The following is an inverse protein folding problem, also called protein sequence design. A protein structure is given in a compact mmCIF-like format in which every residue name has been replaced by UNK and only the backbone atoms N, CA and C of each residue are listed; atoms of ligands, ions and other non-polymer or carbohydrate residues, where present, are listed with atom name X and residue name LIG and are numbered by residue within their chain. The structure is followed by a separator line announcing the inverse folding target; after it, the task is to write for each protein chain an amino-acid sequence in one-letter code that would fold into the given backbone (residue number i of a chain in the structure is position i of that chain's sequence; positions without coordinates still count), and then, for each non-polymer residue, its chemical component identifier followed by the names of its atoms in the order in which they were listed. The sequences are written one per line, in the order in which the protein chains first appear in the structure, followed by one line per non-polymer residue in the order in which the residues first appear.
data_IF_763894699727
#
_entry.id   IF_763894699727
#
_cell.length_a   1.000
_cell.length_b   1.000
_cell.length_c   1.000
_cell.angle_alpha   90.00
_cell.angle_beta   90.00
_cell.angle_gamma   90.00
#
_symmetry.space_group_name_H-M   'P 1'
#
loop_
_entity.id
_entity.type
_entity.pdbx_description
1 polymer ?
#
# COMPACT_ATOMS: atom_id res chain seq x y z
N UNK A 1 18.99 36.38 20.14
CA UNK A 1 20.23 36.44 19.41
C UNK A 1 20.59 35.54 18.65
N UNK A 2 20.35 36.13 17.50
CA UNK A 2 20.84 35.36 16.32
C UNK A 2 22.14 35.15 16.21
N UNK A 3 22.90 34.07 16.50
CA UNK A 3 24.49 33.49 16.38
C UNK A 3 24.37 33.37 14.97
N UNK A 4 24.65 34.35 13.80
CA UNK A 4 25.39 34.18 12.58
C UNK A 4 27.20 33.28 12.84
N UNK A 5 26.96 32.11 12.18
CA UNK A 5 28.09 31.82 11.79
C UNK A 5 28.94 32.42 10.98
N UNK A 6 29.75 32.80 11.66
CA UNK A 6 30.97 33.88 11.28
C UNK A 6 31.78 33.33 9.57
N UNK A 7 31.57 32.07 9.38
CA UNK A 7 32.24 31.05 8.54
C UNK A 7 31.73 31.72 7.08
N UNK A 8 30.84 32.16 6.48
CA UNK A 8 30.07 32.50 5.83
C UNK A 8 30.56 33.84 5.15
N UNK A 9 31.31 34.63 5.94
CA UNK A 9 32.54 36.13 5.45
C UNK A 9 33.13 35.83 4.26
N UNK A 10 33.31 34.55 4.13
CA UNK A 10 35.57 34.20 3.77
C UNK A 10 34.99 33.70 2.72
N UNK A 11 34.16 33.14 1.93
CA UNK A 11 33.51 32.55 1.12
C UNK A 11 33.15 33.45 -0.46
N UNK A 12 33.32 32.76 -1.83
CA UNK A 12 33.04 33.64 -2.92
C UNK A 12 31.96 33.20 -2.54
N UNK A 13 30.96 33.95 -3.67
CA UNK A 13 29.37 33.66 -3.73
C UNK A 13 28.56 32.70 -4.26
N UNK A 14 29.76 31.50 -5.48
CA UNK A 14 29.22 30.46 -5.08
C UNK A 14 29.46 29.34 -4.36
N UNK A 15 30.44 29.68 -3.30
CA UNK A 15 30.66 28.49 -2.16
C UNK A 15 29.87 29.09 -1.30
N UNK A 16 29.48 30.22 -1.35
CA UNK A 16 27.78 30.23 -0.27
C UNK A 16 26.73 29.95 -1.10
N UNK A 17 26.71 29.89 -2.01
CA UNK A 17 25.68 29.38 -2.72
C UNK A 17 25.60 27.45 -2.53
N UNK A 18 26.56 27.34 -3.20
CA UNK A 18 26.79 25.39 -2.74
C UNK A 18 26.53 24.80 -0.93
N UNK A 19 27.24 26.18 -0.14
CA UNK A 19 26.94 25.47 1.17
C UNK A 19 25.48 25.56 1.40
N UNK A 20 24.53 26.99 1.27
CA UNK A 20 23.58 27.01 1.22
C UNK A 20 22.42 25.82 0.90
N UNK A 21 22.55 25.17 -0.21
CA UNK A 21 22.05 24.46 -0.67
C UNK A 21 22.22 23.20 -0.09
N UNK A 22 23.00 22.61 0.07
CA UNK A 22 24.09 21.35 1.05
C UNK A 22 23.00 21.88 2.81
N UNK A 23 22.90 22.97 2.89
CA UNK A 23 22.32 22.96 4.99
C UNK A 23 20.61 22.88 3.87
N UNK A 24 20.04 23.55 3.32
CA UNK A 24 18.88 23.24 2.67
C UNK A 24 18.01 21.39 2.25
N UNK A 25 19.23 20.85 1.99
CA UNK A 25 19.04 19.67 1.57
C UNK A 25 18.91 18.34 2.66
N UNK A 26 20.08 19.40 3.41
CA UNK A 26 20.15 18.24 4.99
C UNK A 26 18.88 18.30 5.82
N UNK A 27 18.57 19.72 5.98
CA UNK A 27 17.19 20.12 6.73
C UNK A 27 16.04 19.49 6.26
N UNK A 28 15.92 19.70 4.55
CA UNK A 28 14.66 19.09 4.47
C UNK A 28 14.62 17.61 4.00
N UNK A 29 15.68 16.67 4.56
CA UNK A 29 16.27 15.67 5.03
C UNK A 29 16.15 15.20 6.05
N UNK A 30 16.15 15.85 7.22
CA UNK A 30 15.85 16.05 8.60
C UNK A 30 14.30 16.27 8.76
N UNK A 31 14.01 17.68 8.52
CA UNK A 31 12.45 17.33 8.27
C UNK A 31 11.46 16.01 7.88
N UNK A 32 12.23 15.20 6.85
CA UNK A 32 11.36 14.46 5.86
C UNK A 32 11.32 12.94 7.10
N UNK A 33 12.47 12.99 7.34
CA UNK A 33 12.99 12.40 8.60
C UNK A 33 12.37 12.42 9.85
N UNK A 34 11.87 13.29 10.44
CA UNK A 34 11.06 14.00 11.81
C UNK A 34 9.61 13.51 11.32
N UNK A 35 9.24 13.81 10.11
CA UNK A 35 7.93 13.53 9.48
C UNK A 35 7.13 12.06 9.90
N UNK A 36 8.72 11.56 9.33
CA UNK A 36 8.07 9.76 9.29
C UNK A 36 8.10 9.09 10.64
N UNK A 37 9.17 9.49 11.71
CA UNK A 37 9.22 9.33 13.05
C UNK A 37 7.82 9.67 13.79
N UNK A 38 7.35 11.13 13.73
CA UNK A 38 6.12 11.35 13.98
C UNK A 38 4.93 10.43 13.70
N UNK A 39 4.58 10.39 12.54
CA UNK A 39 3.91 9.38 11.69
C UNK A 39 3.92 7.94 12.16
N UNK A 40 5.10 7.48 12.37
CA UNK A 40 5.00 5.88 13.18
C UNK A 40 4.61 6.45 14.57
N UNK A 41 4.61 7.41 15.83
CA UNK A 41 4.41 6.93 16.57
C UNK A 41 3.04 7.07 16.73
N UNK A 42 2.04 7.94 15.26
CA UNK A 42 0.82 7.95 16.10
C UNK A 42 0.14 6.86 15.45
N UNK A 43 0.85 5.88 14.64
CA UNK A 43 0.40 4.85 14.05
C UNK A 43 0.44 3.88 15.28
N UNK A 44 1.68 3.72 15.64
CA UNK A 44 2.01 2.96 17.19
C UNK A 44 0.95 3.13 18.02
N UNK A 45 0.35 4.39 18.35
CA UNK A 45 -0.69 4.47 19.85
C UNK A 45 -1.94 3.92 18.59
N UNK A 46 -2.25 3.80 17.78
CA UNK A 46 -3.67 3.66 17.64
C UNK A 46 -3.48 2.34 17.56
N UNK A 47 -2.37 1.22 17.26
CA UNK A 47 -2.11 -0.07 16.85
C UNK A 47 -2.16 -0.37 18.54
N UNK A 48 -1.55 0.08 19.21
CA UNK A 48 -1.83 -0.17 20.84
C UNK A 48 -3.17 -0.20 21.53
N UNK A 49 -4.44 0.14 21.08
CA UNK A 49 -5.34 0.78 21.12
C UNK A 49 -5.65 1.76 21.97
N UNK A 50 -4.73 2.94 21.54
CA UNK A 50 -4.58 4.06 22.28
C UNK A 50 -5.33 5.33 21.76
N UNK A 51 -5.56 5.01 20.49
CA UNK A 51 -6.36 6.03 19.42
C UNK A 51 -7.37 5.13 18.52
N UNK A 52 -8.97 5.49 18.46
CA UNK A 52 -9.29 4.99 17.88
C UNK A 52 -9.16 5.66 16.15
N UNK A 53 -9.86 5.46 15.42
CA UNK A 53 -9.06 5.21 13.46
C UNK A 53 -9.21 6.78 13.11
N UNK A 54 -10.52 7.16 13.76
CA UNK A 54 -10.73 9.02 13.59
C UNK A 54 -9.62 9.83 14.39
N UNK A 55 -9.63 9.65 15.30
CA UNK A 55 -8.26 10.53 16.13
C UNK A 55 -7.41 10.42 16.00
N UNK A 56 -6.56 8.82 15.05
CA UNK A 56 -5.43 8.71 14.38
C UNK A 56 -5.48 9.60 12.97
N UNK A 57 -6.26 9.34 12.04
CA UNK A 57 -6.72 10.30 10.96
C UNK A 57 -6.34 11.75 11.26
N UNK A 58 -7.19 12.61 12.09
CA UNK A 58 -7.07 13.82 12.76
C UNK A 58 -5.77 14.35 13.05
N UNK A 59 -5.26 13.49 13.64
CA UNK A 59 -3.98 13.91 14.01
C UNK A 59 -2.92 14.04 13.01
N UNK A 60 -3.00 12.99 12.05
CA UNK A 60 -2.44 12.92 10.91
C UNK A 60 -2.83 14.50 9.96
N UNK A 61 -3.90 14.14 9.77
CA UNK A 61 -4.33 15.63 9.27
C UNK A 61 -3.91 17.29 9.34
N UNK A 62 -4.18 17.24 10.86
CA UNK A 62 -3.16 18.20 11.56
C UNK A 62 -1.45 18.51 11.56
N UNK A 63 -1.27 17.63 10.96
CA UNK A 63 0.46 17.53 11.12
C UNK A 63 0.77 17.54 9.34
N UNK A 64 -0.41 17.88 8.63
CA UNK A 64 -0.14 17.37 7.76
C UNK A 64 0.95 16.23 6.97
N UNK A 65 0.54 15.42 7.82
CA UNK A 65 1.18 14.26 7.62
C UNK A 65 0.27 13.34 6.58
N UNK A 66 0.35 12.06 5.57
CA UNK A 66 0.31 10.69 4.83
C UNK A 66 -1.12 10.03 5.99
N UNK A 67 -2.49 10.10 5.36
CA UNK A 67 -3.31 9.37 6.14
C UNK A 67 -2.84 7.78 6.66
N UNK A 68 -3.46 7.26 7.49
CA UNK A 68 -3.05 5.92 7.75
C UNK A 68 -4.25 4.99 7.04
N UNK A 69 -3.25 4.05 6.38
CA UNK A 69 -3.83 3.43 5.46
C UNK A 69 -3.67 1.53 5.35
N UNK A 70 -4.36 0.48 6.23
CA UNK A 70 -4.13 -0.54 6.07
C UNK A 70 -4.62 -1.40 5.04
N UNK A 71 -3.77 -1.89 4.17
CA UNK A 71 -3.99 -2.77 3.32
C UNK A 71 -3.72 -4.09 3.56
N UNK A 72 -4.36 -4.69 3.67
CA UNK A 72 -4.21 -6.46 3.74
C UNK A 72 -4.62 -7.29 2.41
N UNK A 73 -4.16 -8.24 2.20
CA UNK A 73 -3.92 -9.33 1.33
C UNK A 73 -4.21 -10.56 2.12
N UNK A 74 -4.82 -11.53 0.92
CA UNK A 74 -5.30 -13.16 1.74
C UNK A 74 -5.49 -13.62 0.42
N UNK A 75 -5.13 -15.21 0.73
CA UNK A 75 -5.73 -15.81 -0.34
C UNK A 75 -6.53 -16.69 0.18
N UNK A 76 -7.57 -16.83 -0.94
CA UNK A 76 -9.07 -17.71 -0.84
C UNK A 76 -8.70 -18.93 -1.95
N UNK A 77 -9.34 -20.02 -1.02
CA UNK A 77 -9.87 -21.18 -2.01
C UNK A 77 -10.98 -21.33 -2.01
N UNK A 78 -11.61 -21.33 -3.48
CA UNK A 78 -13.19 -21.67 -3.86
C UNK A 78 -13.06 -22.99 -4.08
N UNK A 79 -13.93 -23.87 -3.60
CA UNK A 79 -14.21 -25.12 -4.41
C UNK A 79 -15.81 -25.24 -4.64
N UNK A 80 -15.91 -25.82 -5.61
CA UNK A 80 -16.90 -25.69 -6.72
C UNK A 80 -17.42 -27.10 -7.66
N UNK A 81 -18.08 -27.69 -7.18
CA UNK A 81 -18.97 -29.00 -8.32
C UNK A 81 -19.75 -28.33 -9.71
N UNK A 82 -19.42 -28.75 -10.63
CA UNK A 82 -20.36 -28.18 -11.92
C UNK A 82 -20.82 -29.50 -12.71
N UNK A 83 -21.97 -29.74 -12.37
CA UNK A 83 -23.06 -30.15 -13.70
C UNK A 83 -22.72 -29.94 -15.23
N UNK A 84 -22.16 -30.43 -16.36
CA UNK A 84 -21.78 -30.51 -17.35
C UNK A 84 -23.25 -31.26 -18.03
N UNK A 85 -23.77 -30.55 -18.99
CA UNK A 85 -24.89 -31.74 -19.79
C UNK A 85 -24.53 -31.48 -21.28
N UNK A 86 -24.59 -32.43 -22.04
CA UNK A 86 -24.57 -32.64 -23.02
C UNK A 86 -23.20 -32.69 -23.89
N UNK A 87 -22.31 -31.76 -22.95
CA UNK A 87 -20.80 -32.32 -23.36
C UNK A 87 -20.49 -33.35 -24.34
N UNK A 88 -19.77 -33.10 -25.75
CA UNK A 88 -19.63 -34.18 -26.64
C UNK A 88 -18.49 -35.29 -26.21
N UNK A 89 -17.82 -34.86 -25.16
CA UNK A 89 -16.44 -35.20 -24.69
C UNK A 89 -16.48 -34.55 -23.33
N UNK A 90 -15.22 -35.50 -22.52
CA UNK A 90 -14.29 -34.87 -21.28
C UNK A 90 -14.11 -33.05 -21.65
N UNK A 91 -12.98 -33.34 -22.40
CA UNK A 91 -11.83 -32.29 -22.53
C UNK A 91 -12.79 -31.15 -23.14
N UNK A 92 -14.28 -30.76 -23.68
CA UNK A 92 -15.38 -30.24 -23.77
C UNK A 92 -15.70 -29.81 -22.80
N UNK A 93 -16.12 -30.45 -21.64
CA UNK A 93 -16.61 -30.38 -20.42
C UNK A 93 -15.48 -29.79 -19.52
N UNK A 94 -14.90 -29.74 -19.98
CA UNK A 94 -13.25 -29.25 -19.36
C UNK A 94 -13.29 -27.63 -19.36
N UNK A 95 -13.30 -27.18 -20.75
CA UNK A 95 -13.47 -26.06 -21.34
C UNK A 95 -13.78 -25.26 -20.90
N UNK A 96 -15.55 -25.80 -21.02
CA UNK A 96 -17.22 -25.01 -20.41
C UNK A 96 -16.87 -24.74 -19.24
N UNK A 97 -16.24 -25.66 -17.94
CA UNK A 97 -16.45 -25.32 -16.53
C UNK A 97 -15.17 -24.06 -16.74
N UNK A 98 -13.92 -24.41 -17.18
CA UNK A 98 -13.02 -23.32 -17.21
C UNK A 98 -13.43 -21.77 -18.06
N UNK A 99 -14.07 -21.94 -19.04
CA UNK A 99 -14.35 -20.45 -19.68
C UNK A 99 -15.82 -19.66 -18.91
N UNK A 100 -16.67 -20.78 -17.72
CA UNK A 100 -17.46 -20.75 -16.83
C UNK A 100 -16.80 -19.62 -15.66
N UNK A 101 -15.84 -19.87 -15.20
CA UNK A 101 -15.35 -19.66 -14.15
C UNK A 101 -14.89 -17.87 -14.09
N UNK A 102 -15.90 -17.33 -13.88
CA UNK A 102 -14.94 -15.83 -13.97
C UNK A 102 -14.85 -14.93 -12.44
N UNK A 103 -13.62 -14.76 -12.28
CA UNK A 103 -13.22 -14.35 -10.60
C UNK A 103 -13.22 -13.01 -10.77
N UNK A 104 -13.93 -12.32 -9.80
CA UNK A 104 -14.21 -10.29 -9.64
C UNK A 104 -14.67 -10.61 -8.11
N UNK A 105 -14.13 -9.07 -8.03
CA UNK A 105 -14.79 -8.78 -7.47
C UNK A 105 -15.86 -7.40 -7.47
N UNK A 106 -17.13 -7.55 -6.61
CA UNK A 106 -17.80 -6.44 -6.92
C UNK A 106 -17.88 -5.27 -6.02
N UNK A 107 -16.69 -5.46 -4.83
CA UNK A 107 -16.15 -4.29 -4.71
C UNK A 107 -14.96 -3.27 -4.49
N UNK A 108 -15.15 -2.08 -5.17
CA UNK A 108 -14.27 -1.59 -6.48
C UNK A 108 -12.75 -1.36 -5.19
N UNK A 109 -12.72 -1.18 -4.24
CA UNK A 109 -11.73 -1.76 -3.13
C UNK A 109 -10.66 -2.75 -2.79
N UNK A 110 -11.46 -3.83 -3.70
CA UNK A 110 -10.67 -5.26 -3.44
C UNK A 110 -9.67 -5.23 -4.83
N UNK A 111 -8.84 -5.19 -5.01
CA UNK A 111 -7.69 -5.65 -6.15
C UNK A 111 -8.12 -7.44 -5.93
N UNK A 112 -7.80 -8.07 -7.61
CA UNK A 112 -7.34 -9.45 -7.64
C UNK A 112 -6.18 -9.87 -8.17
N UNK A 113 -5.12 -9.34 -8.06
CA UNK A 113 -4.08 -9.38 -8.52
C UNK A 113 -3.36 -10.78 -9.39
N UNK A 114 -4.00 -12.10 -8.88
CA UNK A 114 -3.52 -13.11 -9.53
C UNK A 114 -4.56 -14.10 -8.66
N UNK A 115 -4.87 -14.84 -10.13
CA UNK A 115 -6.02 -16.35 -9.55
C UNK A 115 -5.36 -17.77 -10.54
N UNK A 116 -5.54 -18.45 -9.65
CA UNK A 116 -5.21 -20.00 -10.42
C UNK A 116 -6.81 -20.72 -10.42
N UNK A 117 -7.28 -21.44 -11.16
CA UNK A 117 -8.02 -22.15 -11.43
C UNK A 117 -7.83 -23.89 -12.04
N UNK A 118 -7.94 -24.83 -11.33
CA UNK A 118 -7.91 -25.85 -11.18
C UNK A 118 -8.94 -26.75 -11.61
N UNK A 119 -9.48 -27.55 -12.85
CA UNK A 119 -10.49 -28.85 -12.28
C UNK A 119 -9.92 -29.82 -12.03
N UNK A 120 -10.19 -30.78 -10.69
CA UNK A 120 -9.80 -31.84 -10.80
C UNK A 120 -10.47 -32.95 -11.25
N UNK A 121 -11.87 -32.99 -11.19
CA UNK A 121 -12.60 -34.79 -11.23
C UNK A 121 -13.78 -33.98 -12.19
N UNK A 122 -13.66 -34.48 -13.46
CA UNK A 122 -15.22 -34.89 -13.84
C UNK A 122 -15.91 -36.37 -13.35
N UNK A 123 -16.80 -36.16 -12.90
CA UNK A 123 -17.81 -37.62 -12.74
C UNK A 123 -18.52 -37.87 -13.77
N UNK A 124 -18.62 -38.93 -14.58
CA UNK A 124 -19.96 -39.56 -15.32
C UNK A 124 -20.78 -40.25 -14.35
N UNK A 125 -21.80 -39.61 -14.55
CA UNK A 125 -23.21 -40.05 -14.08
C UNK A 125 -23.57 -41.30 -15.42
#
# INVERSE_FOLDING_TARGET
MTTVEPELFSLTEDQRRDQLLKKLARTRQELEAFRDDVRQRIIDRHERGGWCRQGTEDALAELDLAPYELVFSGRCRVEVTFTVRDAPNEDVAHEWVHSAINVRSDDSDVEIDNYDTSVEEIERD
#
